data_IF_144492215057
#
_entry.id   IF_144492215057
#
_cell.length_a   1.000
_cell.length_b   1.000
_cell.length_c   1.000
_cell.angle_alpha   90.00
_cell.angle_beta   90.00
_cell.angle_gamma   90.00
#
_symmetry.space_group_name_H-M   'P 1'
#
loop_
_entity.id
_entity.type
_entity.pdbx_description
1 polymer ?
#
# COMPACT_ATOMS: atom_id res chain seq x y z
N UNK A 1 -85.42 -74.59 23.04
CA UNK A 1 -86.57 -73.22 22.41
C UNK A 1 -85.42 -72.77 22.38
N UNK A 2 -85.73 -71.53 21.06
CA UNK A 2 -84.56 -70.71 20.16
C UNK A 2 -84.65 -69.20 21.09
N UNK A 3 -83.20 -69.32 20.89
CA UNK A 3 -82.46 -68.23 21.36
C UNK A 3 -82.90 -66.72 20.79
N UNK A 4 -82.62 -65.39 21.60
CA UNK A 4 -82.34 -64.09 21.39
C UNK A 4 -81.50 -63.29 21.56
N UNK A 5 -80.47 -62.64 20.45
CA UNK A 5 -80.03 -61.49 19.90
C UNK A 5 -79.00 -61.08 20.74
N UNK A 6 -78.05 -61.08 20.17
CA UNK A 6 -76.72 -59.84 20.37
C UNK A 6 -76.69 -58.42 19.94
N UNK A 7 -76.43 -58.14 21.34
CA UNK A 7 -76.32 -56.70 21.21
C UNK A 7 -74.69 -56.24 20.56
N UNK A 8 -73.92 -57.12 20.15
CA UNK A 8 -72.91 -56.35 19.49
C UNK A 8 -72.97 -54.60 18.95
N UNK A 9 -72.23 -54.22 20.77
CA UNK A 9 -72.18 -52.75 20.54
C UNK A 9 -70.93 -52.34 19.67
N UNK A 10 -70.60 -52.72 18.23
CA UNK A 10 -69.62 -52.11 17.33
C UNK A 10 -69.94 -50.80 17.24
N UNK A 11 -68.49 -50.69 18.18
CA UNK A 11 -67.88 -49.34 17.43
C UNK A 11 -67.74 -49.34 16.01
N UNK A 12 -68.90 -48.59 15.21
CA UNK A 12 -68.40 -48.16 14.08
C UNK A 12 -67.10 -47.68 14.02
N UNK A 13 -66.19 -48.23 13.52
CA UNK A 13 -64.87 -47.16 13.30
C UNK A 13 -65.19 -47.06 12.22
N UNK A 14 -65.42 -45.21 12.31
CA UNK A 14 -65.33 -44.44 11.34
C UNK A 14 -64.05 -44.28 10.19
N UNK A 15 -63.48 -45.50 10.01
CA UNK A 15 -62.94 -45.45 7.99
C UNK A 15 -62.93 -44.81 7.33
N UNK A 16 -64.30 -43.94 7.32
CA UNK A 16 -64.65 -42.83 5.90
C UNK A 16 -63.91 -41.15 5.89
N UNK A 17 -63.94 -40.77 7.61
CA UNK A 17 -64.03 -39.46 7.69
C UNK A 17 -62.15 -39.54 8.12
N UNK A 18 -61.65 -40.91 8.56
CA UNK A 18 -60.42 -41.04 8.86
C UNK A 18 -59.50 -40.30 7.62
N UNK A 19 -60.11 -41.48 6.52
CA UNK A 19 -58.87 -41.25 5.15
C UNK A 19 -59.47 -39.90 4.62
N UNK A 20 -60.43 -39.03 4.44
CA UNK A 20 -60.25 -38.41 4.36
C UNK A 20 -59.85 -36.90 4.76
N UNK A 21 -59.26 -36.90 5.88
CA UNK A 21 -58.67 -35.62 7.17
C UNK A 21 -57.14 -36.07 6.76
N UNK A 22 -56.88 -37.59 6.79
CA UNK A 22 -55.60 -37.86 6.51
C UNK A 22 -55.15 -37.78 4.80
N UNK A 23 -56.09 -37.42 4.16
CA UNK A 23 -55.90 -37.11 2.78
C UNK A 23 -55.87 -35.76 2.57
N UNK A 24 -56.29 -34.64 3.59
CA UNK A 24 -56.56 -33.18 3.65
C UNK A 24 -55.24 -32.62 4.36
N UNK A 25 -55.06 -33.74 5.21
CA UNK A 25 -53.50 -33.56 5.64
C UNK A 25 -52.16 -33.90 5.33
N UNK A 26 -52.22 -34.44 4.31
CA UNK A 26 -50.99 -34.87 3.10
C UNK A 26 -51.58 -33.79 2.20
N UNK A 27 -52.03 -33.19 1.90
CA UNK A 27 -52.49 -31.94 0.89
C UNK A 27 -51.74 -31.10 1.46
N UNK A 28 -52.25 -30.26 2.52
CA UNK A 28 -51.82 -29.40 3.25
C UNK A 28 -49.98 -29.46 3.52
N UNK A 29 -49.66 -30.65 3.93
CA UNK A 29 -48.28 -30.61 4.26
C UNK A 29 -47.29 -30.59 2.62
N UNK A 30 -48.09 -30.69 1.91
CA UNK A 30 -47.25 -30.94 -0.04
C UNK A 30 -47.18 -29.47 0.44
N UNK A 31 -48.04 -28.52 0.12
CA UNK A 31 -48.67 -27.63 -0.19
C UNK A 31 -47.78 -26.34 0.45
N UNK A 32 -47.17 -26.94 1.91
CA UNK A 32 -46.16 -25.89 2.60
C UNK A 32 -44.75 -27.14 2.18
N UNK A 33 -44.51 -27.44 2.04
CA UNK A 33 -43.50 -27.83 1.38
C UNK A 33 -43.16 -27.03 -0.18
N UNK A 34 -44.00 -26.77 -0.85
CA UNK A 34 -43.63 -26.76 -2.19
C UNK A 34 -43.72 -25.21 -1.91
N UNK A 35 -44.25 -24.43 -1.00
CA UNK A 35 -44.13 -23.16 -0.56
C UNK A 35 -42.92 -22.71 0.34
N UNK A 36 -42.42 -23.71 1.05
CA UNK A 36 -41.14 -23.92 1.94
C UNK A 36 -39.85 -23.81 0.78
N UNK A 37 -40.35 -24.44 -0.08
CA UNK A 37 -39.22 -24.50 -1.18
C UNK A 37 -39.02 -23.67 -2.06
N UNK A 38 -40.04 -22.87 -2.53
CA UNK A 38 -40.19 -21.69 -3.07
C UNK A 38 -39.48 -20.55 -3.06
N UNK A 39 -39.78 -20.53 -1.70
CA UNK A 39 -39.49 -19.59 -0.28
C UNK A 39 -37.60 -19.53 -0.37
N UNK A 40 -37.34 -20.63 -0.15
CA UNK A 40 -36.10 -20.78 0.13
C UNK A 40 -35.18 -20.90 -1.00
N UNK A 41 -36.05 -21.23 -2.18
CA UNK A 41 -35.05 -21.21 -3.48
C UNK A 41 -35.07 -19.17 -3.95
N UNK A 42 -36.08 -19.19 -3.53
CA UNK A 42 -35.90 -17.29 -3.78
C UNK A 42 -34.75 -16.82 -2.87
N UNK A 43 -34.89 -17.22 -1.88
CA UNK A 43 -34.02 -16.93 -0.87
C UNK A 43 -32.80 -16.91 -0.72
N UNK A 44 -32.50 -18.60 -1.80
CA UNK A 44 -30.73 -18.98 -1.58
C UNK A 44 -30.62 -17.99 -3.28
N UNK A 45 -31.64 -17.63 -4.30
CA UNK A 45 -31.03 -17.05 -5.48
C UNK A 45 -30.67 -15.55 -5.20
N UNK A 46 -31.36 -15.02 -4.39
CA UNK A 46 -31.24 -13.62 -3.80
C UNK A 46 -29.41 -13.43 -2.90
N UNK A 47 -29.16 -14.39 -2.10
CA UNK A 47 -28.02 -14.48 -1.66
C UNK A 47 -27.15 -14.64 -2.48
N UNK A 48 -27.22 -15.71 -3.46
CA UNK A 48 -26.30 -15.77 -4.50
C UNK A 48 -25.51 -14.79 -5.28
N UNK A 49 -26.73 -13.76 -5.71
CA UNK A 49 -27.01 -12.42 -6.26
C UNK A 49 -26.10 -11.76 -5.53
N UNK A 50 -26.51 -11.67 -4.80
CA UNK A 50 -26.27 -9.91 -3.23
C UNK A 50 -24.32 -10.83 -3.63
N UNK A 51 -23.91 -11.95 -3.13
CA UNK A 51 -22.80 -12.62 -2.74
C UNK A 51 -21.90 -12.53 -4.54
N UNK A 52 -22.62 -13.03 -5.32
CA UNK A 52 -21.69 -12.22 -6.79
C UNK A 52 -21.17 -11.08 -7.08
N UNK A 53 -22.37 -9.86 -6.68
CA UNK A 53 -22.03 -8.47 -6.93
C UNK A 53 -21.04 -8.07 -5.64
N UNK A 54 -21.30 -8.76 -4.39
CA UNK A 54 -20.19 -8.22 -3.50
C UNK A 54 -18.64 -8.92 -3.95
N UNK A 55 -18.22 -9.70 -4.48
CA UNK A 55 -17.55 -10.64 -5.21
C UNK A 55 -16.51 -9.67 -6.22
N UNK A 56 -17.88 -9.25 -6.81
CA UNK A 56 -17.12 -8.27 -8.40
C UNK A 56 -16.75 -7.13 -7.56
N UNK A 57 -17.29 -6.61 -6.41
CA UNK A 57 -16.97 -5.09 -5.31
C UNK A 57 -15.27 -5.59 -4.98
N UNK A 58 -15.62 -6.29 -4.42
CA UNK A 58 -14.10 -6.71 -3.66
C UNK A 58 -13.09 -7.30 -4.67
N UNK A 59 -12.84 -7.60 -5.83
CA UNK A 59 -12.30 -7.57 -7.07
C UNK A 59 -11.71 -6.58 -7.59
N UNK A 60 -12.57 -5.80 -7.69
CA UNK A 60 -12.76 -4.69 -8.25
C UNK A 60 -11.95 -3.71 -7.08
N UNK A 61 -11.64 -3.62 -5.96
CA UNK A 61 -11.06 -2.81 -5.02
C UNK A 61 -9.60 -3.75 -4.84
N UNK A 62 -9.59 -4.59 -5.01
CA UNK A 62 -8.21 -5.65 -4.96
C UNK A 62 -7.33 -5.17 -6.10
N UNK A 63 -7.99 -5.35 -6.74
CA UNK A 63 -7.36 -5.00 -8.54
C UNK A 63 -7.04 -3.50 -8.09
N UNK A 64 -8.00 -2.68 -7.98
CA UNK A 64 -7.42 -1.09 -7.54
C UNK A 64 -6.07 -1.24 -6.51
N UNK A 65 -6.33 -1.12 -5.68
CA UNK A 65 -5.06 -1.41 -4.85
C UNK A 65 -3.70 -2.20 -5.38
N UNK A 66 -3.54 -3.44 -5.88
CA UNK A 66 -2.97 -3.90 -6.51
C UNK A 66 -2.31 -2.62 -7.49
N UNK A 67 -2.89 -2.29 -8.57
CA UNK A 67 -2.52 -0.91 -9.48
C UNK A 67 -1.91 0.00 -8.71
N UNK A 68 -2.44 0.27 -7.60
CA UNK A 68 -1.81 1.33 -6.86
C UNK A 68 -0.62 1.27 -6.29
N UNK A 69 -0.32 -0.06 -5.66
CA UNK A 69 0.98 -0.37 -5.15
C UNK A 69 2.19 -0.45 -6.26
N UNK A 70 1.74 -1.21 -7.68
CA UNK A 70 2.47 -1.17 -8.17
C UNK A 70 3.15 0.07 -9.09
N UNK A 71 2.34 1.01 -8.74
CA UNK A 71 2.42 2.41 -9.20
C UNK A 71 3.55 2.91 -8.51
N UNK A 72 3.07 3.04 -7.06
CA UNK A 72 3.64 3.68 -5.64
C UNK A 72 5.25 2.79 -6.08
N UNK A 73 5.33 1.63 -6.11
CA UNK A 73 6.95 1.17 -6.43
C UNK A 73 7.52 1.52 -7.30
N UNK A 74 7.11 2.00 -8.63
CA UNK A 74 7.27 2.11 -9.31
C UNK A 74 8.25 3.54 -9.15
N UNK A 75 7.25 4.56 -8.97
CA UNK A 75 7.44 5.85 -8.35
C UNK A 75 8.53 5.60 -7.74
N UNK A 76 8.78 5.19 -6.42
CA UNK A 76 9.92 4.89 -5.67
C UNK A 76 11.08 4.83 -6.12
N UNK A 77 10.98 3.50 -7.07
CA UNK A 77 12.30 2.87 -7.98
C UNK A 77 12.92 4.51 -8.48
N UNK A 78 12.17 4.67 -9.10
CA UNK A 78 12.52 6.62 -9.90
C UNK A 78 13.01 7.81 -9.44
N UNK A 79 12.31 7.82 -7.52
CA UNK A 79 13.40 8.53 -6.75
C UNK A 79 14.49 7.74 -6.15
N UNK A 80 14.55 6.93 -6.09
CA UNK A 80 15.79 6.11 -5.59
C UNK A 80 16.80 6.86 -6.55
N UNK A 81 16.68 6.15 -7.75
CA UNK A 81 17.69 6.31 -9.30
C UNK A 81 18.15 8.30 -9.40
N UNK A 82 16.59 8.42 -9.16
CA UNK A 82 17.18 10.28 -9.30
C UNK A 82 17.88 10.80 -7.71
N UNK A 83 18.02 10.45 -7.08
CA UNK A 83 18.76 10.32 -5.94
C UNK A 83 20.33 10.18 -5.71
N UNK A 84 20.17 8.79 -6.38
CA UNK A 84 21.54 8.69 -7.22
C UNK A 84 22.29 9.42 -8.05
N UNK A 85 21.72 9.49 -8.93
CA UNK A 85 21.94 10.75 -9.93
C UNK A 85 22.54 12.29 -9.27
N UNK A 86 21.62 12.82 -7.99
CA UNK A 86 21.75 13.58 -7.61
C UNK A 86 23.00 14.00 -6.77
N UNK A 87 23.32 12.57 -6.10
CA UNK A 87 24.54 12.22 -5.52
C UNK A 87 26.10 12.35 -6.22
N UNK A 88 25.66 11.66 -7.17
CA UNK A 88 26.86 11.69 -8.13
C UNK A 88 26.92 13.24 -8.70
N UNK A 89 26.14 13.86 -8.67
CA UNK A 89 26.54 15.38 -9.30
C UNK A 89 26.95 15.49 -7.72
N UNK A 90 26.22 15.44 -7.10
CA UNK A 90 27.29 16.77 -5.54
C UNK A 90 28.57 16.38 -5.54
N UNK A 91 29.10 14.91 -5.60
CA UNK A 91 30.36 13.66 -5.24
C UNK A 91 31.37 14.92 -6.37
N UNK A 92 30.80 15.23 -8.01
CA UNK A 92 31.46 15.58 -9.35
C UNK A 92 31.81 17.21 -8.77
N UNK A 93 30.86 18.10 -8.11
CA UNK A 93 30.61 19.24 -7.69
C UNK A 93 31.74 19.39 -7.13
N UNK A 94 31.88 19.02 -5.78
CA UNK A 94 32.94 18.75 -4.30
C UNK A 94 34.42 18.48 -5.19
N UNK A 95 34.34 17.23 -6.10
CA UNK A 95 35.66 17.29 -6.56
C UNK A 95 36.31 18.33 -7.53
N UNK A 96 35.11 19.11 -8.02
CA UNK A 96 35.67 20.34 -8.87
C UNK A 96 35.85 21.81 -8.11
N UNK A 97 34.77 21.72 -6.86
CA UNK A 97 35.49 22.97 -6.40
C UNK A 97 36.82 22.50 -5.03
N UNK A 98 37.35 21.07 -4.85
CA UNK A 98 38.21 20.60 -4.33
C UNK A 98 39.71 21.58 -5.55
N UNK A 99 39.73 21.67 -7.09
CA UNK A 99 40.59 22.52 -7.46
C UNK A 99 40.95 23.59 -7.27
N UNK A 100 39.81 24.00 -6.51
CA UNK A 100 39.65 26.11 -6.63
C UNK A 100 40.16 26.26 -5.14
N UNK A 101 39.82 25.16 -4.22
CA UNK A 101 40.23 25.12 -2.92
C UNK A 101 41.91 25.01 -3.29
N UNK A 102 42.67 24.21 -3.85
CA UNK A 102 43.62 24.30 -4.21
C UNK A 102 45.07 25.55 -4.30
N UNK A 103 43.79 25.96 -5.75
CA UNK A 103 44.34 27.32 -6.01
C UNK A 103 44.64 28.53 -5.10
N UNK A 104 43.31 28.40 -4.43
CA UNK A 104 43.17 29.30 -3.54
C UNK A 104 44.21 29.31 -2.57
N UNK A 105 44.62 27.73 -1.59
CA UNK A 105 45.56 27.73 -1.22
C UNK A 105 46.85 27.92 -1.45
N UNK A 106 47.27 27.70 -2.32
CA UNK A 106 48.44 27.85 -3.10
C UNK A 106 49.08 29.30 -3.08
N UNK A 107 47.91 30.44 -3.82
CA UNK A 107 48.29 31.58 -3.66
C UNK A 107 48.29 32.35 -2.69
N UNK A 108 47.56 31.84 -1.56
CA UNK A 108 47.57 32.51 -0.37
C UNK A 108 49.27 31.99 0.35
N UNK A 109 49.26 30.30 0.12
CA UNK A 109 50.55 30.34 0.42
C UNK A 109 51.99 30.60 -0.46
N UNK A 110 52.22 31.28 -1.50
CA UNK A 110 52.59 31.97 -2.05
C UNK A 110 53.02 33.56 -1.53
N UNK A 111 51.87 33.98 -1.46
CA UNK A 111 52.02 35.43 -0.67
C UNK A 111 52.70 35.25 0.75
N UNK A 112 51.70 34.23 1.21
CA UNK A 112 52.83 34.37 2.51
C UNK A 112 54.42 33.85 2.61
N UNK A 113 55.20 33.97 1.39
CA UNK A 113 56.71 33.91 1.47
C UNK A 113 56.87 35.08 1.36
N UNK A 114 56.38 36.16 0.88
CA UNK A 114 56.69 37.61 0.60
C UNK A 114 57.67 37.93 1.62
N UNK A 115 58.68 38.52 1.65
CA UNK A 115 59.73 39.32 2.48
C UNK A 115 59.50 40.78 2.18
N UNK A 116 60.25 41.58 3.02
CA UNK A 116 60.35 43.20 3.07
C UNK A 116 61.20 44.04 2.11
N UNK A 117 60.67 44.61 1.69
CA UNK A 117 59.34 45.84 1.73
C UNK A 117 58.04 45.12 0.88
N UNK A 118 58.00 44.02 0.28
CA UNK A 118 56.82 43.54 -0.40
C UNK A 118 55.92 42.63 0.66
N UNK A 119 55.68 42.79 2.42
CA UNK A 119 55.37 42.72 2.86
C UNK A 119 53.98 43.20 3.47
N UNK A 120 53.51 43.64 2.35
CA UNK A 120 51.87 44.56 2.49
C UNK A 120 50.44 43.44 1.93
N UNK A 121 49.70 43.72 2.76
CA UNK A 121 48.71 42.74 2.78
C UNK A 121 47.80 43.76 1.55
N UNK A 122 48.01 43.28 0.40
CA UNK A 122 47.45 44.00 -0.83
C UNK A 122 45.21 43.51 -0.71
N UNK A 123 44.66 44.04 -2.16
CA UNK A 123 43.51 43.98 -2.07
C UNK A 123 43.32 42.87 -2.29
N UNK A 124 43.86 41.69 -3.18
CA UNK A 124 44.07 40.44 -4.07
C UNK A 124 44.62 39.59 -2.58
N UNK A 125 44.93 39.97 -1.44
CA UNK A 125 45.27 39.03 -0.44
C UNK A 125 43.63 39.08 0.33
N UNK A 126 43.26 40.01 0.22
CA UNK A 126 41.74 40.24 1.13
C UNK A 126 40.31 39.26 0.29
N UNK A 127 40.62 39.92 -0.48
CA UNK A 127 39.89 38.74 -1.82
C UNK A 127 40.01 37.19 -2.15
N UNK A 128 41.22 37.00 -1.63
CA UNK A 128 41.55 35.53 -1.59
C UNK A 128 41.17 34.78 -0.20
N UNK A 129 41.42 35.21 0.89
CA UNK A 129 40.49 35.17 1.77
C UNK A 129 39.05 35.14 1.83
N UNK A 130 38.39 36.11 1.46
CA UNK A 130 37.03 35.62 0.90
C UNK A 130 36.84 34.92 0.14
N UNK A 131 37.45 34.16 -0.75
CA UNK A 131 37.29 33.36 -1.77
C UNK A 131 37.44 31.79 -0.84
N UNK A 132 38.28 31.83 -0.52
CA UNK A 132 38.94 30.43 0.24
C UNK A 132 38.12 30.15 1.80
N UNK A 133 37.11 31.16 2.33
CA UNK A 133 36.04 31.72 2.90
C UNK A 133 34.61 30.70 2.48
N UNK A 134 34.44 31.41 1.34
CA UNK A 134 33.16 31.46 0.88
C UNK A 134 33.44 29.46 0.33
N UNK A 135 34.73 29.21 -0.24
CA UNK A 135 34.89 27.70 -1.09
C UNK A 135 34.91 26.80 0.57
N UNK A 136 34.91 27.16 1.54
CA UNK A 136 34.66 26.22 2.76
C UNK A 136 33.42 25.83 3.16
N UNK A 137 32.41 27.09 2.84
CA UNK A 137 30.89 27.26 3.17
C UNK A 137 29.99 26.51 2.02
N UNK A 138 30.82 26.38 0.62
CA UNK A 138 30.36 25.56 -0.26
C UNK A 138 30.26 24.48 -0.19
N UNK A 139 31.55 23.94 0.41
CA UNK A 139 32.07 22.47 0.49
C UNK A 139 31.61 21.88 1.71
N UNK A 140 31.10 22.79 2.61
CA UNK A 140 30.27 22.09 4.10
C UNK A 140 28.88 21.76 3.42
N UNK A 141 28.05 23.02 2.76
CA UNK A 141 26.73 22.22 1.88
C UNK A 141 26.62 21.53 1.39
N UNK A 142 27.86 21.18 0.46
CA UNK A 142 27.76 19.77 -0.22
C UNK A 142 27.63 18.21 0.79
N UNK A 143 28.79 18.75 1.73
CA UNK A 143 28.52 17.38 2.13
C UNK A 143 27.68 17.10 2.90
N UNK A 144 26.91 18.53 3.66
CA UNK A 144 25.44 17.79 4.72
C UNK A 144 24.15 17.54 3.26
N UNK A 145 24.45 18.37 1.98
CA UNK A 145 23.77 17.52 1.01
C UNK A 145 23.94 16.47 0.86
N UNK A 146 25.18 16.08 0.37
CA UNK A 146 25.77 14.37 0.36
C UNK A 146 24.78 13.40 1.07
N UNK A 147 24.79 13.58 2.62
CA UNK A 147 24.32 13.09 3.90
C UNK A 147 22.99 13.12 3.69
N UNK A 148 22.09 13.99 3.21
CA UNK A 148 20.95 13.92 3.23
C UNK A 148 20.44 13.27 2.20
N UNK A 149 20.93 13.19 1.30
CA UNK A 149 20.35 12.47 0.23
C UNK A 149 20.57 10.87 0.10
N UNK A 150 21.71 10.81 0.89
CA UNK A 150 22.20 9.28 1.14
C UNK A 150 20.87 8.99 2.70
N UNK A 151 20.89 9.53 3.54
CA UNK A 151 19.57 9.26 4.77
C UNK A 151 17.89 9.04 3.71
N UNK A 152 18.35 10.12 2.75
CA UNK A 152 16.48 10.02 2.21
C UNK A 152 16.34 8.70 1.33
N UNK A 153 18.05 8.48 1.00
CA UNK A 153 17.58 6.95 -0.37
C UNK A 153 17.58 5.67 0.88
N UNK A 154 18.38 5.76 1.53
CA UNK A 154 17.89 4.64 2.46
C UNK A 154 16.64 4.15 3.01
N UNK A 155 15.79 5.64 3.38
CA UNK A 155 14.44 5.66 3.83
C UNK A 155 13.60 5.22 2.95
N UNK A 156 14.10 5.76 1.81
CA UNK A 156 13.25 5.39 0.68
C UNK A 156 13.60 3.49 0.30
N UNK A 157 14.70 3.06 0.30
CA UNK A 157 14.99 1.53 0.27
C UNK A 157 13.86 1.02 1.05
N UNK A 158 14.01 1.21 2.55
CA UNK A 158 13.57 0.68 3.26
C UNK A 158 11.70 0.49 3.13
N UNK A 159 11.44 1.73 2.78
CA UNK A 159 10.04 1.82 2.53
C UNK A 159 9.82 0.88 1.29
N UNK A 160 10.51 1.12 0.15
CA UNK A 160 10.42 0.16 -0.80
C UNK A 160 10.08 -1.08 -0.94
N UNK A 161 11.37 -1.91 0.25
CA UNK A 161 11.18 -3.29 1.02
C UNK A 161 10.02 -3.69 1.47
N UNK A 162 9.37 -2.84 2.22
CA UNK A 162 8.29 -3.38 3.31
C UNK A 162 7.23 -2.83 2.42
N UNK A 163 6.93 -2.64 1.38
CA UNK A 163 5.88 -2.19 0.26
C UNK A 163 5.90 -3.73 -0.56
N UNK A 164 6.98 -3.83 -0.87
CA UNK A 164 7.32 -5.21 -1.91
C UNK A 164 6.68 -6.43 -0.68
N UNK A 165 6.88 -6.89 0.52
CA UNK A 165 6.36 -7.49 1.48
C UNK A 165 4.69 -7.57 1.52
N UNK A 166 3.85 -6.50 1.49
CA UNK A 166 3.12 -6.37 1.67
C UNK A 166 1.98 -6.91 1.09
#
# INVERSE_FOLDING_TARGET
>A
PLPLAEASDGVVVDNGSSASEDQRRANVVELNSREAMETIAAAADKKQHNNTLQLGQRAAEIHRWKTELERALEEMTLEIDMLEEQRRRARQAKTALGIVKNIARECLGRRAKRIEPDLVRDEAEEELIKEAALVKEVEDLIDRTIVQIEEQQERNKATKARMEDD
#
